data_IF_497300691153
#
_entry.id   IF_497300691153
#
_cell.length_a   1.000
_cell.length_b   1.000
_cell.length_c   1.000
_cell.angle_alpha   90.00
_cell.angle_beta   90.00
_cell.angle_gamma   90.00
#
_symmetry.space_group_name_H-M   'P 1'
#
loop_
_entity.id
_entity.type
_entity.pdbx_description
1 polymer ?
#
# COMPACT_ATOMS: atom_id res chain seq x y z
N UNK A 1 1.33 20.10 18.61
CA UNK A 1 0.16 18.72 18.99
C UNK A 1 -1.12 18.12 18.09
N UNK A 2 -1.77 18.52 17.55
CA UNK A 2 -2.94 18.51 16.75
C UNK A 2 -2.62 17.98 15.60
N UNK A 3 -1.84 18.68 14.69
CA UNK A 3 -1.80 18.64 13.55
C UNK A 3 -1.18 16.76 13.30
N UNK A 4 0.07 16.66 13.98
CA UNK A 4 0.86 15.75 14.22
C UNK A 4 -0.05 14.51 14.53
N UNK A 5 -1.21 14.28 15.54
CA UNK A 5 -1.63 13.47 15.64
C UNK A 5 -2.57 13.75 14.49
N UNK A 6 -3.50 14.35 14.11
CA UNK A 6 -4.52 14.02 12.77
C UNK A 6 -3.69 13.62 11.29
N UNK A 7 -2.35 13.80 11.23
CA UNK A 7 -1.54 13.06 10.24
C UNK A 7 -1.48 11.58 10.45
N UNK A 8 -0.92 11.61 11.61
CA UNK A 8 -1.09 10.00 12.12
C UNK A 8 -2.11 8.67 12.42
N UNK A 9 -3.51 9.99 12.32
CA UNK A 9 -5.24 8.75 11.70
C UNK A 9 -5.18 8.82 10.97
N UNK A 10 -4.38 9.98 9.62
CA UNK A 10 -4.71 9.64 8.44
C UNK A 10 -3.96 8.47 7.67
N UNK A 11 -2.50 8.36 8.20
CA UNK A 11 -1.99 7.53 7.69
C UNK A 11 -2.55 6.29 8.14
N UNK A 12 -2.64 5.98 9.57
CA UNK A 12 -3.49 4.48 9.81
C UNK A 12 -4.48 4.09 9.43
N UNK A 13 -5.61 4.98 9.31
CA UNK A 13 -6.84 5.05 8.13
C UNK A 13 -6.49 4.63 7.00
N UNK A 14 -5.75 5.25 6.21
CA UNK A 14 -5.20 4.65 4.42
C UNK A 14 -4.48 3.35 4.82
N UNK A 15 -3.83 3.27 6.01
CA UNK A 15 -3.26 1.90 6.11
C UNK A 15 -4.28 0.82 6.08
N UNK A 16 -5.04 0.51 7.02
CA UNK A 16 -6.76 0.06 7.37
C UNK A 16 -7.46 -0.30 6.24
N UNK A 17 -7.69 1.11 5.07
CA UNK A 17 -8.34 0.47 3.58
C UNK A 17 -7.65 -0.06 2.91
N UNK A 18 -6.04 0.40 2.97
CA UNK A 18 -5.25 -0.66 2.18
C UNK A 18 -5.02 -2.52 2.50
N UNK A 19 -4.99 -2.63 3.75
CA UNK A 19 -4.73 -3.86 4.23
C UNK A 19 -6.89 -4.40 4.19
N UNK A 20 -7.50 -3.90 4.44
CA UNK A 20 -9.15 -4.60 4.08
C UNK A 20 -9.13 -4.96 2.33
N UNK A 21 -8.38 -3.78 1.31
CA UNK A 21 -8.64 -3.98 0.00
C UNK A 21 -7.65 -5.02 -0.58
N UNK A 22 -6.49 -5.17 -0.33
CA UNK A 22 -5.67 -6.44 -0.41
C UNK A 22 -5.85 -7.64 0.32
N UNK A 23 -6.46 -7.71 1.44
CA UNK A 23 -6.85 -8.91 2.71
C UNK A 23 -8.59 -9.24 1.54
N UNK A 24 -9.14 -8.51 0.73
CA UNK A 24 -10.25 -9.28 0.12
C UNK A 24 -9.91 -9.83 -0.98
N UNK A 25 -8.43 -9.41 -1.88
CA UNK A 25 -8.13 -9.74 -2.73
C UNK A 25 -7.29 -11.46 -3.11
N UNK A 26 -6.75 -11.41 -1.33
CA UNK A 26 -5.76 -12.22 -0.89
C UNK A 26 -7.50 -13.67 -0.82
N UNK A 27 -8.18 -12.83 -0.18
CA UNK A 27 -9.26 -14.22 0.46
C UNK A 27 -9.69 -14.95 -1.28
N UNK A 28 -9.73 -13.73 -1.86
CA UNK A 28 -10.15 -14.06 -3.34
C UNK A 28 -9.29 -15.38 -3.79
N UNK A 29 -8.01 -15.18 -3.89
CA UNK A 29 -6.98 -16.06 -4.53
C UNK A 29 -7.33 -17.28 -3.85
N UNK A 30 -7.13 -17.20 -2.26
CA UNK A 30 -7.27 -18.41 -1.98
C UNK A 30 -8.43 -18.97 -2.15
N UNK A 31 -10.01 -18.45 -1.85
CA UNK A 31 -10.83 -19.78 -3.15
C UNK A 31 -10.97 -19.84 -4.44
N UNK A 32 -10.25 -18.94 -5.06
CA UNK A 32 -11.08 -19.02 -6.41
C UNK A 32 -9.32 -19.46 -7.87
N UNK A 33 -8.32 -19.48 -6.96
CA UNK A 33 -6.98 -19.45 -7.18
C UNK A 33 -6.51 -18.61 -8.21
N UNK A 34 -7.76 -17.14 -8.51
CA UNK A 34 -7.36 -16.11 -9.84
C UNK A 34 -8.21 -14.93 -9.50
N UNK A 35 -8.42 -14.42 -7.99
CA UNK A 35 -8.27 -13.13 -7.54
C UNK A 35 -7.53 -12.06 -8.08
N UNK A 36 -6.04 -12.56 -8.23
CA UNK A 36 -4.64 -11.75 -8.63
C UNK A 36 -4.09 -12.40 -9.60
N UNK A 37 -3.17 -11.90 -10.07
CA UNK A 37 -2.15 -11.93 -11.19
C UNK A 37 -0.99 -12.53 -10.40
N UNK A 38 -0.04 -14.03 -10.90
CA UNK A 38 0.87 -14.40 -10.35
C UNK A 38 2.34 -13.52 -10.85
N UNK A 39 3.03 -13.23 -9.75
CA UNK A 39 4.41 -13.16 -10.66
C UNK A 39 5.24 -14.02 -9.83
N UNK A 40 5.77 -14.94 -11.50
CA UNK A 40 6.53 -15.76 -11.42
C UNK A 40 5.81 -16.92 -10.76
N UNK A 41 5.49 -17.23 -9.69
CA UNK A 41 4.96 -18.16 -8.27
C UNK A 41 4.13 -17.81 -7.28
N UNK A 42 4.24 -16.67 -6.80
CA UNK A 42 3.72 -16.27 -6.21
C UNK A 42 2.37 -14.64 -6.40
N UNK A 43 1.07 -15.02 -5.89
CA UNK A 43 0.40 -14.07 -5.92
C UNK A 43 0.77 -12.65 -5.48
N UNK A 44 0.66 -11.32 -6.35
CA UNK A 44 1.01 -10.56 -6.21
C UNK A 44 0.05 -9.34 -5.00
N UNK A 45 -0.84 -10.12 -4.64
CA UNK A 45 -1.57 -9.76 -3.57
C UNK A 45 -1.11 -10.06 -2.10
N UNK A 46 -0.53 -11.13 -2.40
CA UNK A 46 -0.12 -11.71 -1.12
C UNK A 46 1.37 -10.76 -0.77
N UNK A 47 1.79 -10.30 -1.56
CA UNK A 47 3.05 -9.46 -1.48
C UNK A 47 2.78 -8.16 -0.84
N UNK A 48 1.83 -7.28 -1.50
CA UNK A 48 1.28 -6.14 -1.20
C UNK A 48 0.59 -6.51 0.05
N UNK A 49 -0.29 -7.33 0.21
CA UNK A 49 -0.68 -7.49 1.66
C UNK A 49 0.15 -7.31 2.49
N UNK A 50 1.26 -7.88 2.82
CA UNK A 50 2.74 -7.90 3.93
C UNK A 50 2.91 -6.78 3.40
N UNK A 51 3.03 -5.98 2.25
CA UNK A 51 3.89 -4.37 2.30
C UNK A 51 2.68 -3.31 2.90
N UNK A 52 1.41 -3.68 2.87
CA UNK A 52 0.88 -2.98 4.13
C UNK A 52 0.63 -3.15 5.66
N UNK A 53 0.52 -4.48 5.81
CA UNK A 53 1.14 -5.00 6.84
C UNK A 53 2.21 -4.59 7.78
N UNK A 54 3.44 -4.74 7.16
CA UNK A 54 4.28 -4.38 7.64
C UNK A 54 4.54 -2.85 8.16
N UNK A 55 4.51 -1.68 7.01
CA UNK A 55 4.22 -0.60 7.65
C UNK A 55 2.93 -0.07 8.51
N UNK A 56 1.77 -0.99 8.92
CA UNK A 56 1.04 -0.68 9.89
C UNK A 56 1.70 -0.77 10.99
N UNK A 57 2.27 -2.37 11.05
CA UNK A 57 3.27 -2.42 12.53
C UNK A 57 4.07 -1.69 13.30
N UNK A 58 5.18 -1.04 11.84
CA UNK A 58 6.01 -0.69 12.29
C UNK A 58 5.53 1.30 12.68
N UNK A 59 4.50 1.87 11.82
CA UNK A 59 3.87 2.78 12.09
C UNK A 59 3.31 2.93 14.11
N UNK A 60 2.69 2.05 14.25
CA UNK A 60 2.73 1.72 15.12
C UNK A 60 2.95 1.56 16.54
N UNK A 61 4.42 0.62 16.38
CA UNK A 61 5.74 0.41 17.13
C UNK A 61 6.59 2.13 16.81
N UNK A 62 6.72 2.78 16.51
CA UNK A 62 7.06 4.11 16.52
C UNK A 62 8.71 3.86 16.16
N UNK A 63 9.12 2.74 16.80
CA UNK A 63 10.79 2.35 16.24
C UNK A 63 11.38 2.70 15.64
N UNK A 64 10.74 2.08 14.51
CA UNK A 64 11.37 1.44 12.99
C UNK A 64 10.92 2.15 11.64
N UNK A 65 10.84 3.66 11.90
CA UNK A 65 10.38 4.25 10.83
C UNK A 65 11.79 3.92 8.92
N UNK A 66 12.50 3.03 9.23
CA UNK A 66 13.38 2.96 7.94
C UNK A 66 12.32 1.44 7.24
N UNK A 67 11.97 0.56 8.44
CA UNK A 67 11.11 -0.11 7.94
C UNK A 67 9.75 0.17 7.00
N UNK A 68 9.27 0.90 7.89
CA UNK A 68 8.06 1.51 7.08
C UNK A 68 8.26 1.99 5.37
N UNK A 69 9.62 2.93 5.50
CA UNK A 69 9.81 3.40 3.71
C UNK A 69 10.31 2.31 3.03
N UNK A 70 11.24 1.59 3.57
CA UNK A 70 11.69 0.18 2.86
C UNK A 70 10.12 -0.19 1.93
N UNK A 71 9.29 -0.62 2.78
CA UNK A 71 8.22 -1.72 2.54
C UNK A 71 7.40 -0.61 1.52
N UNK A 72 7.08 0.42 1.72
CA UNK A 72 6.30 1.38 0.95
C UNK A 72 6.84 1.66 -0.21
N UNK A 73 8.61 1.97 -0.38
CA UNK A 73 9.06 2.28 -1.33
C UNK A 73 8.98 0.95 -2.40
N UNK A 74 9.12 -0.45 -1.95
CA UNK A 74 9.30 -1.20 -2.42
C UNK A 74 7.79 -1.83 -3.36
N UNK A 75 6.38 -1.39 -2.17
CA UNK A 75 5.39 -1.73 -3.06
C UNK A 75 4.90 -0.57 -4.27
N UNK A 76 5.20 0.82 -3.77
CA UNK A 76 5.19 1.88 -4.65
C UNK A 76 6.25 0.99 -6.02
N UNK A 77 7.14 0.54 -5.80
CA UNK A 77 7.96 0.40 -6.95
C UNK A 77 6.96 -0.82 -7.96
N UNK A 78 6.52 -1.89 -7.33
CA UNK A 78 5.69 -2.67 -7.76
C UNK A 78 4.52 -2.34 -8.73
N UNK A 79 3.45 -1.03 -7.75
CA UNK A 79 2.24 -0.70 -8.01
C UNK A 79 3.24 0.16 -9.24
N UNK A 80 4.22 0.74 -9.40
CA UNK A 80 4.18 1.30 -10.80
C UNK A 80 4.75 0.67 -12.53
N UNK A 81 5.37 -0.43 -11.82
CA UNK A 81 5.82 -1.62 -12.93
C UNK A 81 4.09 -2.07 -13.02
N UNK A 82 3.51 -2.73 -12.27
CA UNK A 82 2.16 -2.74 -12.57
C UNK A 82 1.07 -2.04 -13.42
N UNK A 83 1.21 -0.92 -12.93
CA UNK A 83 0.12 0.14 -13.84
C UNK A 83 0.89 0.60 -14.85
N UNK A 84 2.10 0.48 -14.71
CA UNK A 84 2.74 0.22 -16.43
C UNK A 84 2.54 -1.04 -17.26
N UNK A 85 2.90 -1.97 -17.14
CA UNK A 85 1.91 -3.04 -17.42
C UNK A 85 0.62 -2.82 -17.77
N UNK A 86 -0.02 -2.87 -17.26
CA UNK A 86 -1.66 -2.65 -17.41
C UNK A 86 -1.69 -1.47 -18.25
N UNK A 87 -1.23 -0.17 -18.55
CA UNK A 87 -1.32 0.72 -19.52
C UNK A 87 -0.92 0.12 -20.69
N UNK A 88 0.29 -0.26 -21.09
CA UNK A 88 0.48 -1.12 -22.30
C UNK A 88 -0.05 -2.66 -22.61
N UNK A 89 -1.41 -2.65 -22.25
CA UNK A 89 -2.11 -3.97 -22.17
C UNK A 89 -1.14 -5.51 -21.78
N UNK A 90 -0.48 -5.00 -21.06
CA UNK A 90 0.99 -6.63 -21.44
C UNK A 90 0.27 -7.45 -19.77
N UNK A 91 -0.47 -6.94 -18.71
CA UNK A 91 -1.01 -7.72 -17.79
C UNK A 91 -2.32 -6.89 -17.44
N UNK A 92 -3.30 -7.77 -16.95
CA UNK A 92 -4.66 -7.38 -16.24
C UNK A 92 -4.58 -6.94 -14.87
N UNK A 93 -4.57 -6.06 -13.87
CA UNK A 93 -4.98 -5.71 -12.91
C UNK A 93 -6.43 -6.76 -12.44
N UNK A 94 -6.48 -6.86 -11.25
CA UNK A 94 -8.06 -7.13 -11.13
C UNK A 94 -8.73 -5.18 -10.91
N UNK A 95 -9.92 -5.06 -11.33
CA UNK A 95 -10.55 -4.43 -11.53
C UNK A 95 -11.74 -3.98 -10.48
N UNK A 96 -12.19 -3.03 -9.88
CA UNK A 96 -12.98 -2.73 -8.92
C UNK A 96 -14.36 -2.84 -9.68
N UNK A 97 -15.77 -2.97 -8.70
CA UNK A 97 -17.12 -2.76 -9.79
C UNK A 97 -17.16 -1.76 -10.57
N UNK A 98 -16.11 -0.42 -10.48
CA UNK A 98 -16.05 0.82 -11.53
C UNK A 98 -15.38 0.37 -12.71
N UNK A 99 -14.72 -1.00 -12.93
CA UNK A 99 -14.09 -1.03 -13.76
C UNK A 99 -12.68 -0.67 -13.63
N UNK A 100 -11.86 0.01 -12.00
CA UNK A 100 -10.81 1.00 -11.93
C UNK A 100 -9.64 0.19 -11.78
N UNK A 101 -8.83 -0.04 -12.48
CA UNK A 101 -7.56 -1.26 -12.24
C UNK A 101 -6.99 -0.68 -10.77
N UNK A 102 -7.52 -1.89 -9.59
CA UNK A 102 -6.74 -1.67 -8.31
C UNK A 102 -5.29 -1.48 -7.93
N UNK A 103 -4.20 -1.39 -9.22
CA UNK A 103 -2.75 -1.24 -8.65
C UNK A 103 -2.68 0.45 -9.47
N UNK A 104 -3.20 1.42 -10.13
CA UNK A 104 -3.18 2.71 -9.84
C UNK A 104 -4.08 3.51 -8.64
N UNK A 105 -4.81 2.57 -7.72
CA UNK A 105 -5.46 3.17 -6.50
C UNK A 105 -4.33 2.58 -5.56
N UNK A 106 -3.48 1.52 -5.79
CA UNK A 106 -2.26 0.79 -4.84
C UNK A 106 -1.40 2.16 -4.44
N UNK A 107 -1.37 2.97 -6.03
CA UNK A 107 0.08 3.76 -6.50
C UNK A 107 -0.31 4.60 -5.98
N UNK A 108 -1.57 5.53 -5.95
CA UNK A 108 -1.76 6.43 -5.12
C UNK A 108 -1.90 6.58 -3.66
N UNK A 109 -2.25 5.67 -3.55
CA UNK A 109 -2.36 5.12 -1.81
C UNK A 109 -0.78 4.84 -1.02
N UNK A 110 -0.01 4.18 -1.99
CA UNK A 110 1.42 4.09 -1.42
C UNK A 110 2.40 5.18 -1.61
N UNK A 111 2.26 6.26 -2.70
CA UNK A 111 2.40 7.60 -2.59
C UNK A 111 2.33 8.45 -1.71
N UNK A 112 0.35 8.55 -1.43
CA UNK A 112 0.39 9.37 -0.03
C UNK A 112 0.48 9.05 1.35
N UNK A 113 0.78 7.97 0.83
CA UNK A 113 1.48 7.20 2.89
C UNK A 113 3.17 7.87 2.78
N UNK A 114 3.69 7.55 1.57
CA UNK A 114 5.16 8.18 1.13
C UNK A 114 5.31 9.73 2.32
N UNK A 115 4.26 10.27 1.27
CA UNK A 115 4.55 11.56 1.12
C UNK A 115 3.83 12.28 2.72
N UNK A 116 3.05 11.95 3.47
CA UNK A 116 2.31 11.68 4.21
C UNK A 116 2.96 11.57 5.71
N UNK A 117 3.77 10.40 5.96
CA UNK A 117 4.88 10.29 6.66
C UNK A 117 6.16 11.10 6.62
N UNK A 118 6.63 11.63 5.65
CA UNK A 118 7.37 12.72 5.50
C UNK A 118 7.65 13.60 6.03
N UNK A 119 6.01 14.16 5.80
CA UNK A 119 5.50 15.80 6.35
C UNK A 119 5.07 15.30 7.57
N UNK A 120 4.73 14.45 8.54
CA UNK A 120 4.32 14.21 10.21
C UNK A 120 5.76 14.02 10.44
N UNK A 121 6.71 13.46 10.01
CA UNK A 121 8.57 13.60 10.20
C UNK A 121 9.01 14.75 10.39
N UNK A 122 8.53 16.00 9.31
CA UNK A 122 9.43 17.32 9.54
C UNK A 122 8.64 17.54 10.64
N UNK A 123 7.66 17.71 10.56
CA UNK A 123 6.15 18.45 11.98
C UNK A 123 6.77 18.17 13.09
N UNK A 124 7.75 16.85 13.43
CA UNK A 124 7.75 15.88 14.53
C UNK A 124 9.22 17.01 15.29
N UNK A 125 9.92 17.25 13.79
CA UNK A 125 11.36 17.91 14.10
C UNK A 125 11.41 19.46 14.54
N UNK A 126 10.10 20.28 13.95
CA UNK A 126 10.27 21.42 14.27
C UNK A 126 9.51 21.74 15.46
N UNK A 127 9.20 20.56 16.16
CA UNK A 127 8.79 20.56 17.82
C UNK A 127 9.68 20.50 18.50
N UNK A 128 11.15 19.91 18.49
CA UNK A 128 12.03 19.37 19.21
C UNK A 128 13.40 20.47 19.49
#
# INVERSE_FOLDING_TARGET
>A
MIFKTFLSYLITLLLLIGLWGAGGLVLEELKTGNGCPKIALIPACIIIFFCFLIPALSHLTSKKTVFYYLFTALAFGIAAVASYLQFNDLAQCPKMANLTPMCYISLLIFSTLIILKYVEQKVSLQYK
#
